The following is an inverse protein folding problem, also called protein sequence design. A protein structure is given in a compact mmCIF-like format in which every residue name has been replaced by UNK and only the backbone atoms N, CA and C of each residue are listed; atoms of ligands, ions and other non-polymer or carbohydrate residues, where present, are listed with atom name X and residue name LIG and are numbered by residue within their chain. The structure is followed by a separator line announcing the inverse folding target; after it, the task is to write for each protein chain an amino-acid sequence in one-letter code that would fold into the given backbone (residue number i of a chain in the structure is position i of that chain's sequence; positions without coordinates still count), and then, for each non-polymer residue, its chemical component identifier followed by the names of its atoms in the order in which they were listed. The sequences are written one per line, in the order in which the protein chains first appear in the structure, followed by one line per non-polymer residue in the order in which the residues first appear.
data_IF_080687878215
#
_entry.id   IF_080687878215
#
_cell.length_a   1.000
_cell.length_b   1.000
_cell.length_c   1.000
_cell.angle_alpha   90.00
_cell.angle_beta   90.00
_cell.angle_gamma   90.00
#
_symmetry.space_group_name_H-M   'P 1'
#
loop_
_entity.id
_entity.type
_entity.pdbx_description
1 polymer ?
#
# COMPACT_ATOMS: atom_id res chain seq x y z
N UNK A 1 39.34 15.46 -12.31
CA UNK A 1 37.80 15.87 -12.49
C UNK A 1 37.52 15.87 -13.88
N UNK A 2 36.49 14.70 -14.54
CA UNK A 2 36.29 14.77 -15.59
C UNK A 2 35.34 13.76 -15.21
N UNK A 3 33.84 14.25 -15.14
CA UNK A 3 32.78 13.28 -15.60
C UNK A 3 32.67 13.50 -17.34
N UNK A 4 32.71 12.92 -18.19
CA UNK A 4 32.60 12.92 -19.41
C UNK A 4 30.90 12.23 -19.62
N UNK A 5 30.01 13.26 -19.36
CA UNK A 5 28.25 12.94 -20.10
C UNK A 5 28.69 13.17 -21.75
N UNK A 6 27.88 12.60 -22.48
CA UNK A 6 27.70 12.32 -23.57
C UNK A 6 27.78 14.28 -24.37
N UNK A 7 29.14 14.34 -25.01
CA UNK A 7 29.29 16.07 -25.73
C UNK A 7 28.30 15.75 -26.78
N UNK A 8 27.01 16.43 -26.42
CA UNK A 8 25.73 16.84 -27.45
C UNK A 8 24.96 18.08 -27.19
N UNK A 9 25.68 18.68 -26.77
CA UNK A 9 25.23 20.48 -25.87
C UNK A 9 26.06 21.20 -26.27
N UNK A 10 26.55 22.45 -27.02
CA UNK A 10 26.88 23.43 -26.72
C UNK A 10 27.44 23.82 -25.44
N UNK A 11 28.99 24.21 -25.72
CA UNK A 11 29.78 24.69 -24.53
C UNK A 11 28.72 25.62 -23.34
N UNK A 12 28.13 26.01 -23.11
CA UNK A 12 27.05 26.80 -22.66
C UNK A 12 26.59 25.71 -21.43
N UNK A 13 26.46 26.38 -20.04
CA UNK A 13 26.10 25.44 -19.11
C UNK A 13 24.51 25.78 -18.60
N UNK A 14 23.66 24.64 -19.82
CA UNK A 14 22.22 24.95 -19.30
C UNK A 14 21.77 24.98 -18.05
N UNK A 15 20.62 26.04 -17.87
CA UNK A 15 19.90 25.81 -16.85
C UNK A 15 19.14 24.48 -16.30
N UNK A 16 20.15 23.42 -16.04
CA UNK A 16 19.49 21.81 -16.17
C UNK A 16 18.43 21.81 -14.97
N UNK A 17 18.72 22.40 -13.41
CA UNK A 17 18.34 22.68 -12.57
C UNK A 17 16.71 23.21 -12.79
N UNK A 18 16.29 24.56 -13.62
CA UNK A 18 15.03 24.89 -14.03
C UNK A 18 14.61 24.30 -15.20
N UNK A 19 15.27 23.44 -16.11
CA UNK A 19 14.71 22.32 -17.09
C UNK A 19 13.85 21.03 -16.39
N UNK A 20 14.75 21.08 -15.41
CA UNK A 20 14.06 19.69 -14.66
C UNK A 20 12.85 19.83 -14.01
N UNK A 21 13.15 20.99 -13.02
CA UNK A 21 11.63 21.48 -12.71
C UNK A 21 10.18 21.75 -13.58
N UNK A 22 10.71 22.63 -14.35
CA UNK A 22 9.59 22.61 -15.28
C UNK A 22 9.03 21.44 -16.53
N UNK A 23 10.08 20.19 -15.98
CA UNK A 23 9.57 18.76 -16.86
C UNK A 23 9.11 18.65 -15.74
N UNK A 24 9.68 18.04 -14.29
CA UNK A 24 8.84 17.68 -13.25
C UNK A 24 7.42 17.81 -12.83
N UNK A 25 6.98 19.86 -13.03
CA UNK A 25 6.11 20.22 -12.99
C UNK A 25 4.80 20.18 -14.27
N UNK A 26 5.27 19.31 -15.59
CA UNK A 26 4.44 19.46 -17.01
C UNK A 26 3.39 18.41 -16.34
N UNK A 27 2.26 18.86 -17.16
CA UNK A 27 1.02 17.43 -17.05
C UNK A 27 0.90 16.41 -17.47
N UNK A 28 2.49 16.19 -18.34
CA UNK A 28 2.91 14.80 -19.28
C UNK A 28 3.62 14.07 -18.16
N UNK A 29 4.18 14.68 -17.32
CA UNK A 29 5.19 13.80 -16.26
C UNK A 29 4.36 13.76 -15.19
N UNK A 30 3.70 14.10 -14.68
CA UNK A 30 2.87 14.17 -13.32
C UNK A 30 1.90 13.18 -13.61
N UNK A 31 1.27 13.16 -15.08
CA UNK A 31 0.26 11.72 -15.48
C UNK A 31 0.95 10.50 -15.18
N UNK A 32 2.27 10.59 -15.60
CA UNK A 32 2.78 9.39 -16.17
C UNK A 32 3.62 8.94 -15.09
N UNK A 33 3.95 9.86 -13.48
CA UNK A 33 4.60 9.28 -12.41
C UNK A 33 3.01 8.91 -11.77
N UNK A 34 2.02 9.47 -11.73
CA UNK A 34 0.78 8.96 -10.78
C UNK A 34 0.80 7.81 -11.04
N UNK A 35 0.30 7.23 -12.33
CA UNK A 35 0.81 5.82 -13.06
C UNK A 35 1.23 5.01 -12.87
N UNK A 36 2.67 5.29 -13.00
CA UNK A 36 3.96 4.42 -12.29
C UNK A 36 4.12 4.49 -10.89
N UNK A 37 3.47 5.72 -9.97
CA UNK A 37 3.30 5.39 -8.57
C UNK A 37 2.18 4.02 -7.64
N UNK A 38 1.07 4.47 -8.80
CA UNK A 38 0.22 3.91 -8.11
C UNK A 38 0.83 2.08 -8.48
N UNK A 39 1.11 1.95 -10.07
CA UNK A 39 1.90 0.36 -10.21
C UNK A 39 2.74 -0.27 -9.26
N UNK A 40 3.58 0.67 -8.87
CA UNK A 40 4.69 0.25 -8.27
C UNK A 40 3.81 0.16 -6.64
N UNK A 41 2.57 0.76 -6.36
CA UNK A 41 2.05 0.66 -4.60
C UNK A 41 1.10 -0.55 -4.98
N UNK A 42 0.82 -0.47 -6.17
CA UNK A 42 -0.05 -2.15 -6.34
C UNK A 42 0.59 -3.36 -5.58
N UNK A 43 2.06 -3.53 -6.71
CA UNK A 43 3.25 -4.51 -6.40
C UNK A 43 2.99 -4.52 -4.67
N UNK A 44 3.52 -3.44 -4.15
CA UNK A 44 3.72 -3.31 -2.58
C UNK A 44 2.72 -3.59 -1.58
N UNK A 45 1.63 -3.45 -2.33
CA UNK A 45 0.33 -3.95 -1.44
C UNK A 45 0.14 -5.50 -1.61
N UNK A 46 0.28 -6.00 -2.30
CA UNK A 46 0.21 -7.63 -2.64
C UNK A 46 1.71 -8.14 -2.00
N UNK A 47 2.47 -7.92 -2.39
CA UNK A 47 3.89 -8.20 -1.45
C UNK A 47 3.44 -8.07 0.20
N UNK A 48 2.96 -7.07 0.80
CA UNK A 48 2.50 -6.88 2.32
C UNK A 48 1.28 -7.79 2.49
N UNK A 49 0.10 -8.16 1.73
CA UNK A 49 -1.00 -9.10 1.85
C UNK A 49 -0.29 -10.60 2.14
N UNK A 50 0.74 -11.03 1.35
CA UNK A 50 1.18 -12.16 0.66
C UNK A 50 2.17 -12.62 2.33
N UNK A 51 2.66 -11.59 2.65
CA UNK A 51 3.61 -11.20 4.09
C UNK A 51 3.03 -11.31 5.22
N UNK A 52 1.43 -11.01 5.42
CA UNK A 52 0.88 -10.54 6.54
C UNK A 52 0.27 -11.39 6.60
N UNK A 53 -0.03 -12.46 5.58
CA UNK A 53 -0.65 -14.21 5.94
C UNK A 53 -0.04 -15.22 6.84
N UNK A 54 1.42 -14.75 6.27
CA UNK A 54 2.21 -15.72 6.89
C UNK A 54 2.71 -14.94 8.08
N UNK A 55 2.51 -14.08 8.35
CA UNK A 55 2.53 -13.95 10.27
C UNK A 55 2.03 -14.35 11.23
N UNK A 56 2.41 -14.22 12.31
CA UNK A 56 1.51 -14.60 13.68
C UNK A 56 1.03 -12.89 14.27
N UNK A 57 0.09 -12.98 13.50
CA UNK A 57 -0.24 -11.41 13.72
C UNK A 57 -1.33 -11.42 15.40
N UNK A 58 -1.45 -12.83 16.00
CA UNK A 58 -1.76 -13.01 17.23
C UNK A 58 -1.13 -12.96 18.00
N UNK A 59 0.50 -13.37 18.12
CA UNK A 59 1.85 -12.83 18.94
C UNK A 59 1.78 -11.24 18.99
N UNK A 60 1.72 -10.58 17.79
CA UNK A 60 1.88 -9.33 17.61
C UNK A 60 0.56 -8.51 18.19
N UNK A 61 -0.05 -8.71 18.19
CA UNK A 61 -1.08 -8.01 19.34
C UNK A 61 -1.16 -8.18 20.78
N UNK A 62 -0.15 -8.75 21.16
CA UNK A 62 -0.66 -9.20 23.17
C UNK A 62 0.18 -7.80 23.38
N UNK A 63 1.06 -7.12 22.58
CA UNK A 63 1.14 -5.57 23.02
C UNK A 63 0.61 -4.32 23.13
N UNK A 64 -0.18 -4.85 22.15
CA UNK A 64 -0.70 -3.47 21.20
C UNK A 64 -2.78 -3.41 22.44
N UNK A 65 -2.71 -1.93 21.93
CA UNK A 65 -3.77 -1.05 22.83
C UNK A 65 -5.07 -1.23 21.01
N UNK A 66 -5.84 -1.51 22.36
CA UNK A 66 -7.20 -2.09 20.91
C UNK A 66 -7.65 -0.78 19.95
N UNK A 67 -7.39 0.23 20.14
CA UNK A 67 -6.82 1.36 18.80
C UNK A 67 -5.99 0.69 17.93
N UNK A 68 -4.58 0.40 18.42
CA UNK A 68 -4.01 0.15 17.57
C UNK A 68 -4.22 -1.35 16.67
N UNK A 69 -5.08 -2.17 17.10
CA UNK A 69 -5.27 -3.38 16.82
C UNK A 69 -6.60 -3.14 15.44
N UNK A 70 -7.28 -1.97 16.16
CA UNK A 70 -8.85 -1.17 15.37
C UNK A 70 -8.06 -0.82 13.94
N UNK A 71 -7.24 0.20 14.32
CA UNK A 71 -6.53 0.84 13.12
C UNK A 71 -5.88 0.12 12.03
N UNK A 72 -5.37 -1.12 12.63
CA UNK A 72 -4.42 -2.45 11.81
C UNK A 72 -5.61 -2.65 11.04
N UNK A 73 -6.57 -3.36 11.37
CA UNK A 73 -7.71 -4.22 10.78
C UNK A 73 -8.39 -3.22 9.94
N UNK A 74 -9.08 -1.75 9.73
CA UNK A 74 -8.99 -1.11 9.30
C UNK A 74 -8.17 -1.20 7.93
N UNK A 75 -6.88 -0.32 8.14
CA UNK A 75 -5.74 -0.70 6.84
C UNK A 75 -5.75 -1.93 6.58
N UNK A 76 -5.85 -2.98 6.88
CA UNK A 76 -5.71 -4.20 6.17
C UNK A 76 -6.99 -4.61 5.31
N UNK A 77 -8.41 -4.21 5.80
CA UNK A 77 -9.68 -4.15 5.13
C UNK A 77 -9.47 -3.80 3.75
N UNK A 78 -8.96 -2.14 4.06
CA UNK A 78 -8.77 -1.25 2.72
C UNK A 78 -7.50 -1.65 1.90
N UNK A 79 -6.45 -2.04 2.31
CA UNK A 79 -5.42 -3.10 1.38
C UNK A 79 -6.31 -4.04 0.86
N UNK A 80 -7.06 -4.77 1.50
CA UNK A 80 -7.39 -6.25 0.68
C UNK A 80 -8.78 -5.73 -0.27
N UNK A 81 -9.68 -4.94 -0.19
CA UNK A 81 -10.45 -4.57 -0.81
C UNK A 81 -9.71 -3.46 -2.19
N UNK A 82 -8.60 -3.18 -2.07
CA UNK A 82 -7.92 -2.65 -3.13
C UNK A 82 -7.46 -3.29 -3.96
N UNK A 83 -6.34 -4.12 -3.35
CA UNK A 83 -5.74 -5.22 -3.84
C UNK A 83 -6.76 -6.39 -4.69
N UNK A 84 -7.70 -6.44 -4.50
CA UNK A 84 -8.90 -7.58 -5.19
C UNK A 84 -9.37 -6.86 -6.27
N UNK A 85 -9.52 -5.61 -6.22
CA UNK A 85 -10.34 -4.88 -7.40
C UNK A 85 -8.80 -4.49 -8.52
N UNK A 86 -7.76 -4.49 -8.45
CA UNK A 86 -6.57 -4.16 -9.55
C UNK A 86 -6.35 -5.62 -10.14
N UNK A 87 -5.30 -5.28 -11.01
CA UNK A 87 -4.89 -5.94 -11.71
C UNK A 87 -3.32 -6.12 -11.68
N UNK A 88 -2.34 -6.89 -11.35
CA UNK A 88 -2.68 -8.61 -10.55
C UNK A 88 -3.55 -8.58 -9.24
N UNK A 89 -4.34 -9.66 -9.58
CA UNK A 89 -5.15 -8.90 -7.69
C UNK A 89 -4.58 -10.14 -6.98
N UNK A 90 -4.45 -9.89 -5.58
CA UNK A 90 -4.80 -10.92 -4.62
C UNK A 90 -4.73 -12.48 -4.78
N UNK A 91 -4.21 -13.37 -4.35
CA UNK A 91 -4.56 -14.64 -4.49
C UNK A 91 -5.77 -14.88 -4.11
N UNK A 92 -6.60 -15.68 -4.12
CA UNK A 92 -8.03 -16.43 -3.69
C UNK A 92 -7.80 -16.69 -2.18
N UNK A 93 -6.31 -17.35 -2.17
CA UNK A 93 -6.29 -18.19 -0.92
C UNK A 93 -5.68 -17.30 0.21
N UNK A 94 -4.79 -16.31 -0.47
CA UNK A 94 -4.57 -14.92 0.71
C UNK A 94 -5.79 -14.01 1.00
N UNK A 95 -6.66 -14.02 0.42
CA UNK A 95 -8.25 -13.29 0.86
C UNK A 95 -8.52 -14.27 1.99
N UNK A 96 -8.59 -15.51 1.55
CA UNK A 96 -9.62 -16.50 2.64
C UNK A 96 -8.97 -16.21 3.89
N UNK A 97 -7.35 -16.59 4.14
CA UNK A 97 -6.79 -17.05 4.89
C UNK A 97 -6.81 -15.25 5.73
N UNK A 98 -6.75 -14.29 5.27
CA UNK A 98 -6.17 -12.83 6.14
C UNK A 98 -7.95 -12.42 6.31
N UNK A 99 -9.33 -12.94 5.62
CA UNK A 99 -10.51 -12.77 6.13
C UNK A 99 -10.40 -13.53 7.35
N UNK A 100 -10.19 -15.15 7.45
CA UNK A 100 -10.63 -15.88 8.50
C UNK A 100 -9.68 -15.23 9.59
N UNK A 101 -8.36 -14.78 9.64
CA UNK A 101 -7.49 -14.13 10.11
C UNK A 101 -7.92 -13.57 11.17
N UNK A 102 -8.57 -12.11 10.31
CA UNK A 102 -9.43 -10.56 10.73
C UNK A 102 -10.55 -11.16 11.54
N UNK A 103 -11.27 -12.38 11.26
CA UNK A 103 -12.70 -12.96 11.86
C UNK A 103 -11.95 -13.22 13.61
N UNK A 104 -11.46 -14.16 13.37
CA UNK A 104 -10.47 -14.53 14.66
C UNK A 104 -10.20 -12.95 15.66
N UNK A 105 -9.31 -12.42 15.36
CA UNK A 105 -9.02 -11.03 15.85
C UNK A 105 -9.97 -10.04 16.34
N UNK A 106 -11.28 -10.15 15.43
CA UNK A 106 -12.45 -9.01 16.11
C UNK A 106 -13.00 -10.21 17.29
N UNK A 107 -13.46 -11.38 17.13
CA UNK A 107 -13.60 -12.70 17.97
C UNK A 107 -13.02 -12.18 19.39
N UNK A 108 -12.15 -12.10 19.73
CA UNK A 108 -10.91 -11.85 20.49
C UNK A 108 -11.10 -10.36 21.34
N UNK A 109 -11.26 -9.22 20.26
CA UNK A 109 -11.82 -7.88 21.12
C UNK A 109 -13.05 -8.16 22.14
N UNK A 110 -12.76 -6.85 22.89
CA UNK A 110 -14.51 -6.66 23.64
C UNK A 110 -15.62 -6.25 22.85
N UNK A 111 -16.40 -6.82 23.19
CA UNK A 111 -18.28 -7.01 22.90
C UNK A 111 -18.67 -5.61 22.15
N UNK A 112 -18.59 -4.57 22.40
CA UNK A 112 -18.54 -3.04 22.04
C UNK A 112 -17.60 -3.01 21.13
N UNK A 113 -16.21 -3.24 20.51
CA UNK A 113 -15.81 -3.10 19.23
C UNK A 113 -15.97 -3.91 18.67
N UNK A 114 -16.72 -5.20 18.76
CA UNK A 114 -16.80 -6.60 17.53
C UNK A 114 -17.88 -5.90 16.86
N UNK A 115 -18.55 -4.83 17.61
CA UNK A 115 -20.18 -4.81 16.89
C UNK A 115 -20.21 -3.97 16.20
N UNK A 116 -19.04 -2.55 16.43
CA UNK A 116 -18.57 -1.79 15.40
C UNK A 116 -17.97 -2.37 14.04
N UNK A 117 -17.24 -3.58 14.05
CA UNK A 117 -16.12 -3.85 13.16
C UNK A 117 -17.17 -4.54 12.60
N UNK A 118 -17.65 -6.11 13.07
CA UNK A 118 -18.85 -6.58 12.27
C UNK A 118 -19.61 -6.03 11.33
N UNK A 119 -19.66 -4.53 11.92
CA UNK A 119 -20.90 -4.01 10.64
C UNK A 119 -19.85 -3.27 9.84
N UNK A 120 -18.53 -3.14 9.90
CA UNK A 120 -17.76 -2.31 8.85
C UNK A 120 -17.67 -4.10 7.95
N UNK A 121 -16.94 -4.82 8.50
CA UNK A 121 -16.55 -6.03 7.96
C UNK A 121 -17.36 -6.46 7.25
N UNK A 122 -18.91 -6.89 7.53
CA UNK A 122 -20.48 -7.41 6.80
C UNK A 122 -20.57 -7.14 5.26
N UNK A 123 -20.07 -5.28 5.03
CA UNK A 123 -20.34 -5.04 3.65
C UNK A 123 -19.58 -5.00 2.72
N UNK A 124 -19.65 -5.86 1.41
CA UNK A 124 -19.16 -6.07 -0.05
C UNK A 124 -18.44 -4.74 -0.19
#
# INVERSE_FOLDING_TARGET
MEGAGPHLTSGVKGNWTGLYQRFLSSPNFISWFSVRKEEANQKLRLIHLDQLCKADIGFWMRDKQEVEIVDFLLQVKECLSRATRQYPSVSAQTVHTLQSQIRTIISSLPEDLQSCLKSSFSSP
#
